data_IF_185708138022
#
_entry.id   IF_185708138022
#
_cell.length_a   1.000
_cell.length_b   1.000
_cell.length_c   1.000
_cell.angle_alpha   90.00
_cell.angle_beta   90.00
_cell.angle_gamma   90.00
#
_symmetry.space_group_name_H-M   'P 1'
#
loop_
_entity.id
_entity.type
_entity.pdbx_description
1 polymer ?
#
# COMPACT_ATOMS: atom_id res chain seq x y z
N UNK A 1 -11.36 9.62 -21.96
CA UNK A 1 -11.52 10.66 -21.26
C UNK A 1 -12.92 10.50 -20.62
N UNK A 2 -13.27 11.19 -19.50
CA UNK A 2 -13.95 11.18 -18.23
C UNK A 2 -14.62 12.93 -18.66
N UNK A 3 -16.11 12.65 -18.54
CA UNK A 3 -16.68 14.47 -18.31
C UNK A 3 -16.70 14.54 -17.02
N UNK A 4 -16.72 15.84 -16.55
CA UNK A 4 -16.34 16.83 -15.57
C UNK A 4 -17.94 16.53 -14.90
N UNK A 5 -18.12 16.33 -13.31
CA UNK A 5 -19.14 16.40 -12.83
C UNK A 5 -19.81 18.06 -12.48
N UNK A 6 -20.84 18.24 -12.60
CA UNK A 6 -21.33 19.55 -11.85
C UNK A 6 -22.67 19.58 -11.18
N UNK A 7 -22.77 20.46 -10.29
CA UNK A 7 -24.01 20.41 -9.34
C UNK A 7 -25.57 20.32 -10.53
N UNK A 8 -26.08 19.39 -10.26
CA UNK A 8 -27.59 19.16 -10.70
C UNK A 8 -27.25 17.70 -11.83
N UNK A 9 -26.10 17.30 -12.10
CA UNK A 9 -25.65 16.04 -12.75
C UNK A 9 -26.62 15.25 -12.09
N UNK A 10 -27.17 14.21 -13.06
CA UNK A 10 -27.75 12.64 -12.61
C UNK A 10 -27.00 11.59 -11.87
N UNK A 11 -27.66 10.60 -11.10
CA UNK A 11 -26.66 9.19 -10.82
C UNK A 11 -27.35 8.36 -11.23
N UNK A 12 -26.98 7.00 -11.04
CA UNK A 12 -27.30 5.44 -11.76
C UNK A 12 -28.08 5.20 -11.07
N UNK A 13 -28.93 5.54 -9.77
CA UNK A 13 -30.31 5.27 -9.16
C UNK A 13 -31.12 6.30 -9.19
N UNK A 14 -31.52 7.15 -10.21
CA UNK A 14 -32.04 8.33 -10.06
C UNK A 14 -32.08 9.66 -9.47
N UNK A 15 -30.50 9.65 -8.76
CA UNK A 15 -30.62 11.04 -7.64
C UNK A 15 -30.25 12.05 -8.44
N UNK A 16 -29.26 12.87 -8.27
CA UNK A 16 -28.60 13.81 -8.74
C UNK A 16 -27.46 14.72 -7.51
N UNK A 17 -26.43 15.32 -8.01
CA UNK A 17 -25.53 16.01 -7.75
C UNK A 17 -26.05 17.30 -6.66
N UNK A 18 -26.49 17.10 -5.01
CA UNK A 18 -26.75 18.06 -4.42
C UNK A 18 -25.41 19.48 -4.54
N UNK A 19 -23.96 19.40 -4.52
CA UNK A 19 -23.39 20.45 -4.30
C UNK A 19 -22.11 20.85 -5.87
N UNK A 20 -22.19 22.02 -5.50
CA UNK A 20 -21.30 22.35 -6.55
C UNK A 20 -20.66 23.92 -6.37
N UNK A 21 -19.07 24.52 -6.54
CA UNK A 21 -18.49 25.31 -6.23
C UNK A 21 -18.05 26.35 -7.40
N UNK A 22 -18.77 27.51 -7.53
CA UNK A 22 -19.34 28.25 -7.76
C UNK A 22 -17.80 29.37 -8.48
N UNK A 23 -17.07 29.09 -7.75
CA UNK A 23 -15.78 29.38 -8.13
C UNK A 23 -15.15 28.78 -9.54
N UNK A 24 -15.59 27.55 -9.68
CA UNK A 24 -15.52 27.07 -11.21
C UNK A 24 -16.91 26.96 -11.66
N UNK A 25 -17.01 27.52 -13.00
CA UNK A 25 -18.49 27.23 -13.40
C UNK A 25 -18.22 25.90 -15.18
N UNK A 26 -18.69 25.42 -14.62
CA UNK A 26 -18.01 24.45 -16.42
C UNK A 26 -19.49 24.11 -17.53
N UNK A 27 -19.56 25.01 -17.94
CA UNK A 27 -21.02 24.90 -19.05
C UNK A 27 -21.81 25.23 -18.34
N UNK A 28 -21.58 26.38 -17.86
CA UNK A 28 -23.24 27.19 -16.65
C UNK A 28 -23.60 26.76 -15.23
N UNK A 29 -22.58 25.34 -15.37
CA UNK A 29 -22.81 24.97 -13.69
C UNK A 29 -21.95 25.10 -12.67
N UNK A 30 -21.91 25.13 -11.69
CA UNK A 30 -21.27 24.95 -10.52
C UNK A 30 -20.12 23.40 -10.46
N UNK A 31 -18.90 23.31 -10.31
CA UNK A 31 -18.10 22.28 -10.55
C UNK A 31 -18.21 21.38 -9.43
N UNK A 32 -18.31 20.51 -9.44
CA UNK A 32 -18.30 18.98 -8.31
C UNK A 32 -17.07 18.72 -8.21
N UNK A 33 -16.70 18.77 -6.85
CA UNK A 33 -15.44 18.09 -6.37
C UNK A 33 -15.53 16.90 -5.34
N UNK A 34 -14.60 15.89 -5.51
CA UNK A 34 -14.43 14.82 -4.28
C UNK A 34 -14.87 14.90 -2.99
N UNK A 35 -15.93 14.10 -2.76
CA UNK A 35 -16.36 14.32 -1.19
C UNK A 35 -17.56 15.51 -1.02
N UNK A 36 -17.73 15.94 -2.05
CA UNK A 36 -19.06 16.66 -2.12
C UNK A 36 -20.59 16.12 -2.22
N UNK A 37 -21.41 16.28 -2.38
CA UNK A 37 -22.75 15.09 -1.65
C UNK A 37 -23.40 15.69 -3.13
N UNK A 38 -24.07 13.93 -3.07
CA UNK A 38 -24.82 13.64 -4.18
C UNK A 38 -26.71 12.51 -3.17
N UNK A 39 -27.28 12.79 -3.84
CA UNK A 39 -28.44 12.28 -3.31
C UNK A 39 -28.52 10.49 -3.76
N UNK A 40 -29.20 9.45 -3.04
CA UNK A 40 -29.82 7.98 -3.82
C UNK A 40 -30.70 7.37 -3.55
N UNK A 41 -32.35 7.62 -4.30
CA UNK A 41 -33.31 7.69 -3.92
C UNK A 41 -33.09 5.76 -3.66
N UNK A 42 -32.20 4.93 -4.07
CA UNK A 42 -32.47 3.43 -3.81
C UNK A 42 -31.66 2.90 -2.57
N UNK A 43 -31.35 3.91 -1.77
CA UNK A 43 -31.47 3.67 -0.32
C UNK A 43 -31.82 4.32 0.82
N UNK A 44 -32.09 3.60 2.14
CA UNK A 44 -32.70 4.52 3.17
C UNK A 44 -31.74 5.46 3.71
N UNK A 45 -30.62 5.98 3.43
CA UNK A 45 -29.23 6.92 3.67
C UNK A 45 -29.95 7.87 2.59
N UNK A 46 -30.60 7.94 1.56
CA UNK A 46 -30.58 8.61 0.42
C UNK A 46 -29.75 9.85 -0.07
N UNK A 47 -28.97 9.80 0.84
CA UNK A 47 -27.39 10.84 -0.05
C UNK A 47 -26.02 10.01 0.46
N UNK A 48 -24.63 10.55 0.12
CA UNK A 48 -23.65 10.32 0.82
C UNK A 48 -22.73 11.26 -0.04
N UNK A 49 -21.24 11.49 0.33
CA UNK A 49 -20.27 12.26 -0.46
C UNK A 49 -20.04 10.89 -1.55
N UNK A 50 -19.46 12.04 -2.70
CA UNK A 50 -18.94 11.70 -4.07
C UNK A 50 -17.45 10.97 -3.66
N UNK A 51 -17.12 10.11 -4.20
CA UNK A 51 -15.82 8.90 -3.95
C UNK A 51 -15.36 8.68 -5.57
N UNK A 52 -13.72 9.28 -5.27
CA UNK A 52 -12.80 8.68 -6.87
C UNK A 52 -13.25 7.62 -6.98
N UNK A 53 -12.97 7.18 -8.29
CA UNK A 53 -12.59 5.86 -8.72
C UNK A 53 -11.50 6.14 -9.60
N UNK A 54 -10.64 5.80 -9.17
CA UNK A 54 -9.36 6.26 -9.44
C UNK A 54 -8.52 7.58 -9.22
N UNK A 55 -6.94 8.00 -9.72
CA UNK A 55 -6.38 9.06 -9.62
C UNK A 55 -7.11 10.28 -10.38
N UNK A 56 -6.56 11.64 -9.49
CA UNK A 56 -6.78 12.71 -10.29
C UNK A 56 -5.78 13.67 -10.90
N UNK A 57 -6.20 13.97 -12.37
CA UNK A 57 -4.80 14.96 -12.69
C UNK A 57 -5.01 16.31 -12.61
N UNK A 58 -6.70 16.88 -12.28
CA UNK A 58 -7.40 17.58 -12.30
C UNK A 58 -8.08 18.04 -10.86
N UNK A 59 -7.29 18.80 -10.08
CA UNK A 59 -7.28 19.69 -8.90
C UNK A 59 -7.53 21.01 -9.04
N UNK A 60 -8.85 21.48 -9.19
CA UNK A 60 -9.98 22.69 -8.89
C UNK A 60 -9.67 23.75 -7.17
N UNK A 61 -10.04 24.85 -6.97
CA UNK A 61 -10.20 25.60 -5.65
C UNK A 61 -10.46 24.93 -4.63
N UNK A 62 -11.89 23.97 -4.85
CA UNK A 62 -12.40 23.03 -3.62
C UNK A 62 -12.04 21.81 -3.49
N UNK A 63 -10.94 21.15 -4.48
CA UNK A 63 -9.95 19.69 -4.50
C UNK A 63 -10.12 19.25 -5.54
N UNK A 64 -10.11 17.77 -5.60
CA UNK A 64 -10.05 16.97 -6.69
C UNK A 64 -11.33 16.79 -7.16
N UNK A 65 -11.34 17.16 -9.07
CA UNK A 65 -12.53 17.61 -9.36
C UNK A 65 -13.42 15.99 -9.79
N UNK A 66 -14.74 15.87 -9.19
CA UNK A 66 -15.34 14.79 -10.07
C UNK A 66 -15.56 14.01 -11.00
N UNK A 67 -15.77 12.96 -11.53
CA UNK A 67 -15.71 12.48 -12.75
C UNK A 67 -16.37 11.73 -13.08
N UNK A 68 -17.36 11.43 -14.12
CA UNK A 68 -18.12 10.15 -15.05
C UNK A 68 -17.58 9.29 -14.43
N UNK A 69 -18.46 8.20 -13.49
CA UNK A 69 -18.29 6.95 -13.66
C UNK A 69 -18.12 7.15 -11.63
N UNK A 70 -17.36 8.00 -11.16
CA UNK A 70 -17.22 8.29 -9.78
C UNK A 70 -18.38 7.48 -8.97
N UNK A 71 -18.39 7.02 -7.57
CA UNK A 71 -19.27 6.65 -7.04
C UNK A 71 -19.85 7.51 -5.53
N UNK A 72 -21.59 7.66 -5.19
CA UNK A 72 -21.68 7.71 -4.41
C UNK A 72 -21.62 6.77 -3.03
N UNK A 73 -20.84 7.03 -1.98
CA UNK A 73 -20.72 6.68 -0.95
C UNK A 73 -22.01 7.04 -0.07
N UNK A 74 -23.42 6.13 -0.27
CA UNK A 74 -24.17 5.54 0.03
C UNK A 74 -24.14 4.28 1.12
N UNK A 75 -25.47 4.06 1.64
CA UNK A 75 -25.37 2.62 2.20
C UNK A 75 -25.99 1.45 0.85
N UNK A 76 -25.68 1.85 0.00
CA UNK A 76 -25.93 0.99 -1.35
C UNK A 76 -24.54 0.50 -1.45
N UNK A 77 -24.30 -0.76 -2.24
CA UNK A 77 -23.09 -1.47 -2.54
C UNK A 77 -22.26 -0.53 -2.76
N UNK A 78 -20.15 -0.73 -2.80
CA UNK A 78 -19.58 0.45 -3.38
C UNK A 78 -20.02 0.42 -4.71
N UNK A 79 -19.97 1.28 -5.74
CA UNK A 79 -19.86 1.60 -7.01
C UNK A 79 -21.15 1.48 -7.41
N UNK A 80 -22.40 0.57 -6.59
CA UNK A 80 -23.75 0.69 -7.42
C UNK A 80 -24.47 2.19 -7.60
N UNK A 81 -23.76 3.40 -7.00
CA UNK A 81 -24.25 4.77 -7.47
C UNK A 81 -23.71 5.53 -7.88
N UNK A 82 -23.50 5.37 -9.22
CA UNK A 82 -22.20 6.08 -9.54
C UNK A 82 -22.72 7.63 -10.46
N UNK A 83 -22.11 8.66 -10.88
CA UNK A 83 -22.55 9.78 -11.10
C UNK A 83 -22.09 9.31 -12.59
N UNK A 84 -23.29 10.31 -13.11
CA UNK A 84 -23.42 10.17 -14.70
C UNK A 84 -23.64 11.48 -15.57
N UNK A 85 -22.60 12.08 -15.28
CA UNK A 85 -22.56 13.82 -15.65
C UNK A 85 -23.07 13.96 -17.52
N UNK A 86 -23.71 14.24 -17.64
CA UNK A 86 -24.29 14.53 -19.32
C UNK A 86 -22.69 15.05 -20.30
N UNK A 87 -23.34 15.42 -21.50
CA UNK A 87 -22.10 15.80 -22.44
C UNK A 87 -21.80 17.00 -21.74
N UNK A 88 -20.12 16.82 -21.79
CA UNK A 88 -19.73 18.51 -21.31
C UNK A 88 -18.33 18.25 -21.73
N UNK A 89 -17.52 19.30 -20.67
CA UNK A 89 -16.05 19.39 -20.64
C UNK A 89 -15.36 18.39 -20.14
N UNK A 90 -14.82 17.38 -21.07
CA UNK A 90 -13.80 16.08 -20.98
C UNK A 90 -12.42 16.67 -20.33
N UNK A 91 -12.03 15.58 -19.48
CA UNK A 91 -10.54 15.39 -19.06
C UNK A 91 -9.94 13.96 -19.86
N UNK A 92 -8.45 14.03 -19.71
CA UNK A 92 -8.28 12.92 -20.27
C UNK A 92 -7.50 12.15 -19.57
N UNK A 93 -7.76 11.99 -17.98
CA UNK A 93 -7.59 10.74 -17.42
C UNK A 93 -7.67 9.15 -17.64
N UNK A 94 -6.74 9.00 -18.42
CA UNK A 94 -6.17 7.65 -19.32
C UNK A 94 -7.08 6.55 -18.40
N UNK A 95 -7.13 7.02 -17.28
CA UNK A 95 -7.97 5.18 -16.32
C UNK A 95 -9.14 5.24 -15.90
N UNK A 96 -10.30 5.52 -16.70
CA UNK A 96 -11.91 5.23 -16.17
C UNK A 96 -12.22 3.76 -16.94
N UNK A 97 -12.96 2.87 -16.38
CA UNK A 97 -13.57 2.41 -16.56
C UNK A 97 -14.08 2.10 -17.69
N UNK A 98 -13.82 1.47 -18.97
CA UNK A 98 -14.26 1.42 -20.24
C UNK A 98 -16.01 1.29 -19.90
N UNK A 99 -16.73 1.88 -20.26
CA UNK A 99 -18.20 1.75 -20.96
C UNK A 99 -18.76 1.26 -21.84
N UNK A 100 -18.67 0.13 -21.84
CA UNK A 100 -19.07 -0.51 -23.54
C UNK A 100 -19.36 -1.76 -23.45
N UNK A 101 -20.99 -2.70 -22.80
CA UNK A 101 -21.18 -3.35 -23.18
C UNK A 101 -23.43 -3.29 -23.17
N UNK A 102 -23.54 -3.14 -24.20
CA UNK A 102 -25.17 -3.24 -24.08
C UNK A 102 -25.47 -4.23 -23.36
N UNK A 103 -26.94 -3.59 -22.90
CA UNK A 103 -28.20 -4.34 -22.05
C UNK A 103 -28.21 -5.50 -23.29
N UNK A 104 -28.32 -6.70 -23.21
CA UNK A 104 -28.97 -8.19 -23.29
C UNK A 104 -29.81 -7.87 -22.51
N UNK A 105 -31.16 -8.58 -22.91
CA UNK A 105 -32.51 -8.82 -21.98
C UNK A 105 -32.88 -10.28 -21.46
N UNK A 106 -32.82 -10.12 -20.04
CA UNK A 106 -33.07 -10.86 -18.71
C UNK A 106 -33.65 -11.99 -19.80
N UNK A 107 -33.32 -13.35 -19.98
CA UNK A 107 -34.29 -14.77 -20.09
C UNK A 107 -34.84 -15.21 -18.74
N UNK A 108 -35.32 -15.33 -18.01
CA UNK A 108 -36.49 -16.28 -16.86
C UNK A 108 -35.27 -16.58 -15.96
N UNK A 109 -34.83 -16.39 -14.78
CA UNK A 109 -34.17 -17.38 -13.62
C UNK A 109 -34.86 -19.08 -13.71
N UNK A 110 -34.15 -19.92 -14.16
CA UNK A 110 -34.05 -21.42 -13.83
C UNK A 110 -33.46 -21.26 -11.87
N UNK A 111 -33.94 -22.38 -11.09
CA UNK A 111 -33.51 -22.20 -9.61
C UNK A 111 -32.19 -22.76 -9.69
N UNK A 112 -31.51 -21.77 -8.58
CA UNK A 112 -30.24 -21.63 -7.90
C UNK A 112 -29.97 -23.45 -7.58
N UNK A 113 -28.54 -23.73 -8.31
CA UNK A 113 -28.11 -25.31 -8.02
C UNK A 113 -27.61 -24.66 -5.86
N UNK A 114 -28.39 -25.87 -5.27
CA UNK A 114 -27.98 -25.87 -3.59
C UNK A 114 -25.95 -25.76 -3.64
N UNK A 115 -25.15 -24.93 -3.55
CA UNK A 115 -23.77 -25.18 -3.30
C UNK A 115 -23.77 -26.14 -2.01
N UNK A 116 -22.89 -27.21 -2.72
CA UNK A 116 -22.50 -27.58 -1.24
C UNK A 116 -21.20 -26.73 -1.09
N UNK A 117 -20.24 -26.90 -0.03
CA UNK A 117 -19.35 -25.80 0.50
C UNK A 117 -18.05 -26.62 -0.23
N UNK A 118 -17.90 -25.40 -1.06
CA UNK A 118 -16.62 -25.56 -1.70
C UNK A 118 -15.36 -26.03 -0.85
N UNK A 119 -14.80 -27.21 -1.19
CA UNK A 119 -13.46 -27.69 -0.19
C UNK A 119 -12.43 -26.71 -0.49
N UNK A 120 -11.62 -25.98 -0.32
CA UNK A 120 -10.49 -25.49 -0.47
C UNK A 120 -9.89 -26.34 -1.50
N UNK A 121 -9.53 -25.89 -2.74
CA UNK A 121 -8.74 -26.27 -3.68
C UNK A 121 -7.19 -26.16 -3.11
N UNK A 122 -6.72 -26.84 -2.08
CA UNK A 122 -5.23 -26.81 -2.15
C UNK A 122 -4.51 -26.72 -3.43
N UNK A 123 -3.93 -25.79 -4.09
CA UNK A 123 -3.08 -25.79 -5.19
C UNK A 123 -2.20 -27.56 -5.30
N UNK A 124 -2.24 -28.35 -5.90
CA UNK A 124 -1.65 -29.30 -6.05
C UNK A 124 0.20 -28.40 -6.51
N UNK A 125 0.92 -28.33 -5.32
CA UNK A 125 2.31 -28.13 -6.06
C UNK A 125 2.51 -28.83 -6.41
N UNK A 126 3.07 -28.81 -7.55
CA UNK A 126 3.82 -29.72 -8.13
C UNK A 126 5.39 -29.58 -7.42
N UNK A 127 5.16 -31.25 -6.95
CA UNK A 127 6.65 -31.93 -6.17
C UNK A 127 8.25 -31.23 -7.07
N UNK A 128 8.34 -30.62 -8.18
CA UNK A 128 9.23 -30.64 -8.80
C UNK A 128 9.90 -29.15 -9.12
N UNK A 129 8.78 -28.60 -8.78
CA UNK A 129 8.46 -27.41 -8.73
C UNK A 129 8.97 -25.99 -7.31
N UNK A 130 10.63 -25.56 -7.72
CA UNK A 130 11.36 -24.81 -6.95
C UNK A 130 10.52 -23.55 -6.37
N UNK A 131 10.53 -23.13 -5.15
CA UNK A 131 10.03 -22.49 -4.38
C UNK A 131 10.93 -21.16 -3.65
N UNK A 132 11.26 -20.16 -4.55
CA UNK A 132 11.87 -18.99 -3.91
C UNK A 132 11.40 -17.58 -3.69
N UNK A 133 12.00 -17.14 -2.08
CA UNK A 133 11.25 -15.61 -1.32
C UNK A 133 12.15 -15.03 -2.15
N UNK A 134 11.82 -14.07 -2.20
CA UNK A 134 12.81 -12.70 -2.49
C UNK A 134 11.99 -11.51 -1.13
N UNK A 135 12.94 -10.96 -0.90
CA UNK A 135 12.03 -9.60 0.86
C UNK A 135 12.99 -8.65 0.08
N UNK A 136 12.54 -7.36 -0.07
CA UNK A 136 13.04 -6.10 0.37
C UNK A 136 12.36 -5.66 1.11
N UNK A 137 14.08 -5.00 1.98
CA UNK A 137 13.33 -4.59 3.01
C UNK A 137 13.33 -2.85 2.98
N UNK A 138 12.67 -2.37 3.95
CA UNK A 138 12.37 -0.66 3.60
C UNK A 138 13.72 -0.10 4.02
N UNK A 139 13.63 1.68 3.44
CA UNK A 139 14.51 2.27 3.73
C UNK A 139 14.75 2.36 5.39
N UNK A 140 16.40 2.68 5.47
CA UNK A 140 16.84 2.48 6.76
C UNK A 140 16.91 1.22 7.45
N UNK A 141 16.03 0.30 6.87
CA UNK A 141 15.96 -1.42 7.69
C UNK A 141 16.93 -2.27 6.75
N UNK A 142 18.07 -2.89 7.95
CA UNK A 142 18.96 -3.55 7.51
C UNK A 142 19.20 -4.79 8.54
N UNK A 143 18.44 -6.04 8.31
CA UNK A 143 18.35 -6.91 9.24
C UNK A 143 19.64 -7.59 10.26
N UNK A 144 20.98 -7.35 9.44
CA UNK A 144 22.25 -7.90 9.57
C UNK A 144 22.75 -6.74 10.14
N UNK A 145 22.98 -5.38 9.61
CA UNK A 145 23.46 -4.50 10.66
C UNK A 145 22.20 -4.32 12.39
N UNK A 146 21.10 -4.21 12.04
CA UNK A 146 20.43 -4.68 13.55
C UNK A 146 20.83 -5.69 14.46
N UNK A 147 21.47 -7.02 13.97
CA UNK A 147 21.81 -7.95 14.34
C UNK A 147 23.33 -7.72 14.86
N UNK A 148 24.22 -7.29 14.29
CA UNK A 148 25.37 -6.43 14.79
C UNK A 148 25.43 -5.35 16.06
N UNK A 149 24.15 -4.96 15.62
CA UNK A 149 23.96 -4.53 17.22
C UNK A 149 23.90 -4.99 18.41
N UNK A 150 22.82 -5.62 18.14
CA UNK A 150 22.67 -7.10 19.46
C UNK A 150 23.64 -7.37 19.59
N UNK A 151 24.43 -7.98 18.92
CA UNK A 151 25.74 -9.00 19.50
C UNK A 151 26.33 -8.35 19.72
N UNK A 152 27.06 -6.58 19.76
CA UNK A 152 27.58 -5.77 20.28
C UNK A 152 27.37 -5.27 21.66
N UNK A 153 26.14 -5.25 22.05
CA UNK A 153 25.64 -5.01 23.39
C UNK A 153 25.83 -6.09 23.91
N UNK A 154 25.37 -7.34 23.66
CA UNK A 154 25.87 -8.82 24.79
C UNK A 154 27.49 -8.70 24.62
N UNK A 155 28.29 -8.77 23.41
CA UNK A 155 30.11 -8.49 24.11
C UNK A 155 30.80 -7.89 23.17
N UNK A 156 31.47 -7.24 23.86
CA UNK A 156 32.29 -6.28 23.03
C UNK A 156 33.51 -7.05 22.19
N UNK A 157 33.39 -7.12 20.90
CA UNK A 157 34.46 -7.84 20.49
C UNK A 157 34.81 -6.41 19.41
N UNK A 158 36.62 -7.11 18.84
CA UNK A 158 37.44 -5.78 17.73
C UNK A 158 35.86 -5.96 16.64
N UNK A 159 35.50 -6.80 16.33
CA UNK A 159 34.31 -6.08 15.07
C UNK A 159 33.31 -5.04 15.56
N UNK A 160 33.03 -5.20 16.90
CA UNK A 160 32.26 -4.00 17.77
C UNK A 160 32.68 -2.58 17.53
N UNK A 161 34.50 -2.75 18.04
CA UNK A 161 35.17 -1.55 17.99
C UNK A 161 35.13 -0.66 15.87
N UNK A 162 35.07 -2.00 15.21
CA UNK A 162 34.84 -1.12 13.60
C UNK A 162 33.54 -0.30 13.64
N UNK A 163 32.94 -1.06 14.32
CA UNK A 163 31.48 -0.30 13.85
C UNK A 163 30.94 0.47 14.91
N UNK A 164 31.07 0.92 16.09
CA UNK A 164 30.65 1.40 16.86
C UNK A 164 30.10 3.15 16.65
N UNK A 165 31.17 3.31 15.87
CA UNK A 165 30.32 4.80 15.34
C UNK A 165 29.43 4.39 14.41
N UNK A 166 29.19 3.47 13.64
CA UNK A 166 28.02 3.63 13.25
C UNK A 166 26.89 3.33 14.00
N UNK A 167 27.16 2.70 14.75
CA UNK A 167 25.80 2.13 15.54
C UNK A 167 25.51 3.47 16.25
N UNK A 168 24.50 4.49 15.86
CA UNK A 168 23.76 5.79 16.68
C UNK A 168 22.32 5.73 15.83
N UNK A 169 22.00 6.39 16.62
CA UNK A 169 20.49 6.61 16.49
C UNK A 169 20.16 7.45 15.51
N UNK A 170 18.88 6.99 14.45
CA UNK A 170 18.27 6.73 13.42
C UNK A 170 19.06 6.10 12.10
N UNK A 171 19.83 5.26 12.51
CA UNK A 171 20.73 4.53 11.75
C UNK A 171 20.15 3.37 11.19
N UNK A 172 20.71 2.41 10.31
CA UNK A 172 20.06 1.32 10.29
C UNK A 172 20.65 -0.17 11.00
N UNK A 173 21.29 0.36 11.86
CA UNK A 173 21.62 -0.19 13.58
C UNK A 173 20.64 -0.72 14.40
N UNK A 174 19.79 0.75 14.92
CA UNK A 174 18.93 1.45 15.55
C UNK A 174 17.69 0.73 15.49
N UNK A 175 17.28 0.33 14.44
CA UNK A 175 15.83 -0.33 14.03
C UNK A 175 16.06 -2.03 14.55
N UNK A 176 15.02 -2.32 15.06
CA UNK A 176 14.29 -3.71 14.71
C UNK A 176 13.79 -4.59 13.64
N UNK A 177 13.77 -5.73 14.03
CA UNK A 177 13.18 -6.04 12.72
C UNK A 177 12.01 -5.86 12.06
N UNK A 178 12.44 -5.61 10.45
CA UNK A 178 10.75 -5.55 10.23
C UNK A 178 10.04 -6.59 9.83
N UNK A 179 8.62 -6.59 9.59
CA UNK A 179 7.71 -7.85 9.21
C UNK A 179 8.70 -8.72 7.82
N UNK A 180 9.15 -8.09 6.87
CA UNK A 180 10.03 -8.42 5.75
C UNK A 180 10.89 -8.98 6.09
N UNK A 181 11.84 -9.03 7.11
CA UNK A 181 12.87 -9.55 7.76
C UNK A 181 12.67 -10.65 8.52
N UNK A 182 11.55 -10.15 9.64
CA UNK A 182 10.55 -11.82 9.93
C UNK A 182 10.04 -12.68 8.84
N UNK A 183 9.59 -12.31 8.14
CA UNK A 183 8.89 -13.25 6.95
C UNK A 183 10.41 -13.91 6.28
N UNK A 184 11.27 -13.21 6.09
CA UNK A 184 12.62 -14.22 5.13
C UNK A 184 13.51 -14.96 6.48
N UNK A 185 13.21 -14.96 7.64
CA UNK A 185 14.16 -15.68 9.03
C UNK A 185 12.99 -17.25 8.81
N UNK A 186 11.53 -16.93 8.52
CA UNK A 186 10.12 -18.33 8.80
C UNK A 186 10.28 -18.80 7.39
N UNK A 187 10.59 -18.30 6.61
CA UNK A 187 9.99 -18.77 5.24
C UNK A 187 10.74 -20.09 4.89
N UNK A 188 9.97 -21.24 4.70
CA UNK A 188 10.40 -22.57 4.35
C UNK A 188 10.90 -23.01 2.69
N UNK A 189 11.20 -22.03 1.83
CA UNK A 189 11.74 -22.27 0.78
C UNK A 189 12.90 -21.85 0.68
N UNK A 190 13.76 -21.28 -0.29
CA UNK A 190 14.91 -20.90 -0.67
C UNK A 190 14.50 -19.11 -0.36
N UNK A 191 15.44 -18.77 0.36
CA UNK A 191 14.72 -17.30 0.72
C UNK A 191 16.15 -16.08 0.14
N UNK A 192 15.88 -15.08 -0.40
CA UNK A 192 17.06 -13.88 -0.84
C UNK A 192 16.72 -12.85 0.40
N UNK A 193 17.37 -12.29 0.89
CA UNK A 193 17.13 -11.08 1.66
C UNK A 193 18.01 -9.76 0.50
N UNK A 194 17.52 -8.74 0.52
CA UNK A 194 17.40 -7.46 -0.07
C UNK A 194 17.72 -6.49 1.30
N UNK A 195 18.86 -5.65 1.29
CA UNK A 195 19.12 -4.85 2.37
C UNK A 195 18.17 -3.52 1.82
N UNK A 196 17.72 -3.15 3.15
CA UNK A 196 16.73 -1.27 3.09
C UNK A 196 17.33 -0.68 2.12
N UNK A 197 16.96 0.04 1.21
CA UNK A 197 17.36 1.37 0.64
C UNK A 197 18.39 2.47 1.52
N UNK A 198 19.59 2.70 1.36
CA UNK A 198 20.49 3.56 1.42
C UNK A 198 21.28 2.85 2.96
N UNK A 199 21.20 1.64 2.96
CA UNK A 199 21.96 0.39 3.86
C UNK A 199 22.86 0.16 3.12
N UNK A 200 23.81 -0.80 4.29
CA UNK A 200 24.72 -1.78 3.69
C UNK A 200 25.33 -2.14 5.02
N UNK A 201 25.59 -3.67 4.43
CA UNK A 201 25.89 -4.63 5.88
C UNK A 201 27.49 -3.65 5.95
N UNK A 202 27.69 -3.90 7.61
CA UNK A 202 28.44 -3.43 8.03
C UNK A 202 29.59 -2.05 7.89
N UNK A 203 28.50 -0.73 7.00
CA UNK A 203 28.92 -0.09 6.83
C UNK A 203 27.95 1.51 6.85
N UNK A 204 28.61 2.42 7.07
CA UNK A 204 27.64 3.86 7.08
C UNK A 204 26.38 3.62 6.56
N UNK A 205 25.09 4.45 6.53
CA UNK A 205 24.03 4.36 5.99
C UNK A 205 24.66 5.80 4.59
N UNK A 206 23.65 5.62 3.69
CA UNK A 206 23.59 6.36 2.68
C UNK A 206 22.77 7.60 2.52
N UNK A 207 22.89 8.68 3.01
CA UNK A 207 21.67 9.94 3.12
C UNK A 207 21.07 10.13 2.45
N UNK A 208 21.87 10.48 1.15
CA UNK A 208 21.75 10.41 -0.11
C UNK A 208 20.57 9.55 -0.81
N UNK A 209 20.86 8.11 -0.87
CA UNK A 209 20.63 7.64 -1.27
C UNK A 209 19.05 6.59 -0.37
N UNK A 210 19.22 7.19 0.54
CA UNK A 210 17.98 7.13 1.10
C UNK A 210 16.90 8.71 1.03
N UNK A 211 17.30 9.52 0.90
CA UNK A 211 16.67 10.92 1.08
C UNK A 211 16.02 10.79 -0.55
N UNK A 212 16.48 10.41 -2.20
CA UNK A 212 15.97 10.17 -2.86
C UNK A 212 15.66 9.07 -3.22
N UNK A 213 15.91 8.07 -3.09
CA UNK A 213 15.70 6.80 -3.27
C UNK A 213 16.51 6.17 -4.69
N UNK A 214 17.23 6.96 -4.55
CA UNK A 214 18.26 6.83 -6.32
C UNK A 214 19.66 5.88 -5.36
N UNK A 215 20.28 6.35 -6.11
CA UNK A 215 22.27 5.70 -6.06
C UNK A 215 22.22 4.77 -6.05
N UNK A 216 23.32 3.72 -5.66
CA UNK A 216 24.26 2.83 -5.81
C UNK A 216 22.95 1.79 -4.65
N UNK A 217 22.57 2.34 -3.45
CA UNK A 217 21.50 1.74 -2.54
C UNK A 217 20.03 1.97 -2.65
N UNK A 218 19.43 2.56 -3.93
CA UNK A 218 18.84 3.02 -3.73
C UNK A 218 17.29 2.11 -4.79
N UNK A 219 15.99 2.47 -5.26
CA UNK A 219 15.08 1.49 -5.25
C UNK A 219 15.64 0.59 -6.70
N UNK A 220 15.65 0.93 -7.68
CA UNK A 220 16.28 0.19 -9.11
C UNK A 220 17.47 -0.80 -8.90
N UNK A 221 18.52 0.27 -8.06
CA UNK A 221 19.78 -0.85 -7.82
C UNK A 221 19.34 -2.06 -6.96
N UNK A 222 17.95 -2.03 -5.70
CA UNK A 222 17.84 -3.07 -5.37
C UNK A 222 17.54 -4.06 -5.92
N UNK A 223 16.45 -3.41 -7.05
CA UNK A 223 15.66 -4.71 -7.85
C UNK A 223 16.70 -5.16 -8.49
N UNK A 224 17.21 -4.26 -9.26
CA UNK A 224 18.88 -4.95 -10.37
C UNK A 224 19.60 -6.00 -9.44
N UNK A 225 20.27 -6.13 -8.06
CA UNK A 225 20.52 -6.70 -7.16
C UNK A 225 19.66 -8.15 -6.72
N UNK A 226 18.04 -7.90 -6.85
CA UNK A 226 17.12 -8.87 -6.59
C UNK A 226 17.09 -9.84 -7.76
N UNK A 227 17.60 -9.51 -9.06
CA UNK A 227 17.43 -10.05 -10.53
C UNK A 227 18.63 -10.87 -10.42
N UNK A 228 20.17 -10.48 -9.94
CA UNK A 228 21.26 -10.81 -10.50
C UNK A 228 21.03 -12.11 -9.52
N UNK A 229 20.60 -12.07 -7.93
CA UNK A 229 20.86 -12.97 -6.55
C UNK A 229 20.08 -13.67 -7.53
N UNK A 230 18.48 -13.86 -7.98
CA UNK A 230 17.78 -14.65 -8.04
C UNK A 230 18.20 -15.42 -9.91
N UNK A 231 18.63 -15.02 -10.42
CA UNK A 231 19.27 -15.64 -11.10
C UNK A 231 20.41 -16.24 -11.13
N UNK A 232 20.96 -16.32 -10.41
CA UNK A 232 22.22 -17.05 -9.65
C UNK A 232 21.49 -18.25 -8.85
N UNK A 233 20.79 -17.97 -8.33
CA UNK A 233 20.20 -19.19 -7.24
C UNK A 233 19.22 -20.51 -8.25
N UNK A 234 18.28 -19.21 -9.29
CA UNK A 234 18.02 -20.29 -10.77
C UNK A 234 18.94 -21.04 -11.05
N UNK A 235 20.07 -20.98 -11.51
CA UNK A 235 21.16 -21.20 -12.43
C UNK A 235 21.18 -22.60 -11.81
N UNK A 236 21.74 -22.39 -10.76
CA UNK A 236 22.38 -23.52 -10.28
C UNK A 236 21.21 -24.58 -9.35
N UNK A 237 19.87 -24.12 -9.72
CA UNK A 237 18.83 -25.61 -9.13
C UNK A 237 19.08 -26.38 -10.33
N UNK A 238 18.32 -27.66 -10.32
CA UNK A 238 18.17 -28.96 -10.80
C UNK A 238 16.85 -28.43 -11.87
N UNK A 239 16.84 -29.03 -12.70
CA UNK A 239 15.37 -29.30 -13.61
C UNK A 239 13.74 -28.98 -12.85
N UNK A 240 12.89 -28.13 -13.32
CA UNK A 240 11.43 -27.99 -12.85
C UNK A 240 11.62 -26.33 -12.90
N UNK A 241 10.31 -25.72 -12.88
CA UNK A 241 9.57 -24.82 -13.11
C UNK A 241 10.05 -24.06 -11.35
N UNK A 242 10.13 -22.88 -11.43
CA UNK A 242 10.02 -22.19 -10.14
C UNK A 242 8.90 -20.88 -10.13
N UNK A 243 8.54 -21.34 -8.93
CA UNK A 243 7.67 -20.41 -8.09
C UNK A 243 8.38 -19.16 -7.19
N UNK A 244 8.20 -18.00 -7.56
CA UNK A 244 8.71 -16.76 -6.75
C UNK A 244 7.58 -16.10 -5.97
N UNK A 245 7.90 -15.63 -4.79
CA UNK A 245 7.32 -15.09 -4.26
C UNK A 245 7.83 -13.79 -3.47
N UNK A 246 7.92 -12.81 -3.49
CA UNK A 246 8.33 -11.54 -3.59
C UNK A 246 7.32 -10.46 -2.48
N UNK A 247 8.51 -10.01 -1.85
CA UNK A 247 7.73 -9.33 -0.47
C UNK A 247 8.73 -8.06 0.03
N UNK A 248 7.74 -6.93 0.31
CA UNK A 248 8.44 -5.65 0.45
C UNK A 248 7.47 -4.90 1.39
N UNK A 249 8.58 -3.90 1.65
CA UNK A 249 8.33 -2.69 2.89
C UNK A 249 8.48 -1.70 2.09
N UNK A 250 7.51 -0.29 2.29
CA UNK A 250 7.93 0.95 1.98
C UNK A 250 8.62 0.82 0.24
N UNK A 251 9.85 1.96 0.45
CA UNK A 251 10.69 2.03 -0.98
C UNK A 251 11.27 0.89 -1.13
N UNK A 252 11.25 -0.28 -0.23
CA UNK A 252 11.51 -1.67 -0.54
C UNK A 252 10.20 -2.17 -1.30
N UNK A 253 9.02 -2.24 -1.04
CA UNK A 253 7.59 -2.76 -1.79
C UNK A 253 7.93 -1.76 -3.22
N UNK A 254 8.12 -0.79 -3.30
CA UNK A 254 8.55 -0.26 -4.84
C UNK A 254 9.57 -1.03 -5.44
N UNK A 255 10.50 -1.20 -4.94
CA UNK A 255 11.53 -2.39 -5.25
C UNK A 255 11.16 -3.77 -5.73
N UNK A 256 10.35 -3.90 -4.84
CA UNK A 256 9.79 -5.48 -4.93
C UNK A 256 8.62 -5.15 -6.19
N UNK A 257 7.89 -4.33 -6.47
CA UNK A 257 6.89 -4.20 -7.53
C UNK A 257 8.04 -4.12 -8.95
N UNK A 258 9.11 -3.00 -8.78
CA UNK A 258 9.85 -2.95 -9.61
C UNK A 258 10.63 -4.24 -10.69
N UNK A 259 11.26 -4.97 -9.67
CA UNK A 259 11.68 -5.92 -9.21
C UNK A 259 10.35 -7.67 -10.08
N UNK A 260 9.29 -7.05 -9.93
CA UNK A 260 8.30 -8.16 -10.83
C UNK A 260 8.19 -8.02 -12.50
N UNK A 261 8.44 -6.61 -12.63
CA UNK A 261 8.82 -6.51 -13.65
C UNK A 261 9.64 -6.99 -14.37
N UNK A 262 10.30 -6.55 -14.23
CA UNK A 262 11.76 -6.75 -14.87
C UNK A 262 12.39 -8.59 -14.31
N UNK A 263 11.91 -9.35 -13.93
CA UNK A 263 11.48 -10.58 -13.98
C UNK A 263 11.42 -11.29 -14.56
N UNK A 264 10.29 -10.96 -15.11
CA UNK A 264 8.95 -11.19 -15.71
C UNK A 264 9.48 -10.84 -17.72
N UNK A 265 10.39 -9.99 -17.41
CA UNK A 265 10.70 -9.72 -18.94
C UNK A 265 12.61 -10.40 -18.88
N UNK A 266 13.04 -10.84 -17.60
CA UNK A 266 14.03 -11.84 -18.31
C UNK A 266 13.83 -13.14 -18.55
N UNK A 267 15.31 -13.49 -19.24
CA UNK A 267 14.84 -14.75 -19.64
C UNK A 267 16.09 -15.42 -18.51
N UNK A 268 15.50 -16.53 -18.50
CA UNK A 268 15.90 -17.32 -17.10
C UNK A 268 16.52 -18.68 -17.46
N UNK A 269 16.25 -18.63 -18.71
CA UNK A 269 16.23 -20.28 -19.21
C UNK A 269 15.36 -21.48 -18.78
N UNK A 270 14.39 -21.22 -18.03
CA UNK A 270 13.06 -21.62 -17.39
C UNK A 270 11.75 -21.02 -17.34
N UNK A 271 11.16 -21.90 -17.26
CA UNK A 271 9.76 -21.41 -16.88
C UNK A 271 9.85 -20.96 -15.43
N UNK A 272 9.55 -19.48 -15.23
CA UNK A 272 9.69 -18.77 -14.14
C UNK A 272 8.12 -18.12 -13.92
N UNK A 273 7.50 -18.38 -13.34
CA UNK A 273 6.10 -17.49 -12.14
C UNK A 273 6.46 -16.72 -11.36
N UNK A 274 5.56 -15.87 -11.05
CA UNK A 274 5.33 -14.90 -9.87
C UNK A 274 4.03 -15.78 -9.00
N UNK A 275 4.44 -16.28 -7.87
CA UNK A 275 2.94 -16.75 -7.44
C UNK A 275 2.35 -15.54 -6.52
N UNK A 276 2.89 -15.49 -5.72
CA UNK A 276 2.71 -14.35 -4.84
C UNK A 276 3.71 -12.67 -4.27
N UNK A 277 2.91 -11.61 -4.52
CA UNK A 277 3.84 -10.72 -4.20
C UNK A 277 2.59 -9.69 -2.67
N UNK A 278 3.66 -9.84 -1.67
CA UNK A 278 3.06 -9.78 -0.11
C UNK A 278 3.94 -8.19 -0.05
N UNK A 279 2.96 -6.97 0.25
CA UNK A 279 3.39 -5.35 -0.03
C UNK A 279 2.91 -4.74 1.63
N UNK A 280 4.31 -4.29 2.34
CA UNK A 280 3.73 -3.45 3.44
C UNK A 280 3.89 -2.12 3.24
N UNK A 281 2.77 -1.46 3.11
CA UNK A 281 2.71 -0.01 2.78
C UNK A 281 3.30 0.41 2.01
N UNK A 282 3.55 0.01 0.46
CA UNK A 282 4.33 0.91 -0.51
C UNK A 282 4.15 2.33 -0.65
N UNK A 283 5.47 3.08 -0.69
CA UNK A 283 6.08 4.24 -0.60
C UNK A 283 6.71 4.31 -1.58
N UNK A 284 6.91 4.72 -2.54
CA UNK A 284 7.36 5.34 -3.26
C UNK A 284 8.79 6.29 -3.23
N UNK A 285 8.21 7.55 -3.52
CA UNK A 285 8.97 8.84 -2.96
C UNK A 285 10.23 8.72 -3.41
N UNK A 286 10.76 8.75 -4.62
CA UNK A 286 11.68 8.62 -5.38
C UNK A 286 11.91 10.14 -6.08
N UNK A 287 13.29 10.67 -5.81
CA UNK A 287 14.02 11.63 -6.28
C UNK A 287 13.51 13.04 -5.50
N UNK A 288 13.57 14.10 -6.23
CA UNK A 288 12.81 15.06 -5.50
C UNK A 288 11.30 15.45 -5.60
N UNK A 289 10.46 14.84 -6.71
CA UNK A 289 9.20 14.71 -6.59
C UNK A 289 8.40 13.58 -5.57
N UNK A 290 7.87 14.03 -4.40
CA UNK A 290 7.28 12.65 -3.30
C UNK A 290 5.52 12.74 -3.93
N UNK A 291 5.31 13.17 -5.23
CA UNK A 291 3.89 13.08 -5.80
C UNK A 291 4.13 11.69 -6.29
N UNK A 292 2.89 10.79 -7.11
CA UNK A 292 2.39 9.61 -6.74
C UNK A 292 2.24 9.11 -7.82
N UNK A 293 2.55 10.00 -8.64
CA UNK A 293 2.48 9.58 -10.45
C UNK A 293 3.72 9.78 -11.64
N UNK A 294 5.22 9.98 -10.82
CA UNK A 294 5.78 10.07 -11.92
C UNK A 294 6.90 9.80 -10.88
N UNK A 295 7.27 8.37 -10.48
CA UNK A 295 8.40 7.78 -9.80
C UNK A 295 9.63 7.20 -11.37
N UNK A 296 9.22 7.74 -12.04
CA UNK A 296 9.71 7.27 -13.57
C UNK A 296 11.65 7.78 -13.33
N UNK A 297 12.43 6.58 -13.26
CA UNK A 297 11.75 5.12 -14.08
C UNK A 297 11.62 4.02 -13.56
N UNK A 298 11.11 4.18 -12.29
CA UNK A 298 10.77 2.73 -11.53
C UNK A 298 9.26 2.61 -11.73
N UNK A 299 8.70 1.06 -12.40
CA UNK A 299 7.88 0.10 -12.43
C UNK A 299 7.04 0.02 -11.29
N UNK A 300 6.03 1.21 -10.94
CA UNK A 300 5.09 0.63 -9.97
C UNK A 300 4.20 -0.62 -9.94
N UNK A 301 3.59 -0.60 -11.35
CA UNK A 301 2.56 -1.35 -11.88
C UNK A 301 2.92 -2.26 -11.83
N UNK A 302 1.97 -3.44 -11.07
CA UNK A 302 2.04 -4.65 -11.48
C UNK A 302 0.62 -5.17 -11.89
N UNK A 303 0.83 -5.60 -13.55
CA UNK A 303 -0.32 -5.86 -14.33
C UNK A 303 -0.97 -7.04 -13.95
N UNK A 304 -2.26 -7.03 -14.57
CA UNK A 304 -2.79 -8.44 -13.67
C UNK A 304 -2.78 -9.93 -15.06
N UNK A 305 -2.55 -10.37 -13.81
CA UNK A 305 -1.82 -12.20 -14.57
C UNK A 305 0.03 -11.53 -14.12
N UNK A 306 0.63 -10.65 -14.24
CA UNK A 306 1.63 -11.15 -13.84
C UNK A 306 2.27 -11.75 -12.70
N UNK A 307 1.37 -12.01 -11.25
CA UNK A 307 1.67 -12.26 -10.13
C UNK A 307 -0.15 -12.80 -10.10
N UNK A 308 0.06 -14.39 -9.86
CA UNK A 308 -1.30 -15.02 -9.54
C UNK A 308 -2.00 -14.39 -8.42
N UNK A 309 -0.86 -14.41 -7.54
CA UNK A 309 -1.90 -12.94 -6.33
C UNK A 309 -0.89 -11.85 -5.73
N UNK A 310 -1.35 -10.99 -6.08
CA UNK A 310 -0.86 -9.49 -4.89
C UNK A 310 -1.71 -9.17 -3.92
N UNK A 311 -1.14 -8.89 -3.22
CA UNK A 311 -2.08 -8.35 -1.39
C UNK A 311 -1.08 -7.30 -1.04
N UNK A 312 -1.92 -5.84 -0.63
CA UNK A 312 -1.00 -5.22 0.17
C UNK A 312 -1.85 -4.73 1.32
N UNK A 313 -0.90 -4.42 2.26
CA UNK A 313 -1.68 -4.10 3.86
C UNK A 313 -0.99 -2.62 3.54
N UNK A 314 -1.67 -1.89 3.69
CA UNK A 314 -2.06 -0.17 3.83
C UNK A 314 -1.84 0.03 5.18
N UNK A 315 -1.26 1.57 5.63
CA UNK A 315 -0.93 1.58 6.92
C UNK A 315 -2.46 2.92 6.55
N UNK A 316 -3.82 2.52 7.89
CA UNK A 316 -4.53 3.97 7.56
C UNK A 316 -4.35 5.54 8.27
N UNK A 317 -3.88 5.58 9.24
CA UNK A 317 -3.55 6.60 9.73
C UNK A 317 -1.98 7.48 9.79
N UNK A 318 -0.98 6.87 8.69
CA UNK A 318 -0.18 7.76 7.76
C UNK A 318 -0.59 9.05 7.07
N UNK A 319 -0.41 10.22 7.79
CA UNK A 319 -0.44 11.63 7.06
C UNK A 319 0.49 12.21 6.96
N UNK A 320 1.93 11.71 6.97
CA UNK A 320 3.52 12.37 6.40
C UNK A 320 3.11 12.34 4.83
N UNK A 321 3.55 13.35 4.22
CA UNK A 321 3.21 13.63 3.02
C UNK A 321 4.66 12.56 1.68
N UNK A 322 5.31 13.05 2.48
CA UNK A 322 6.93 11.85 1.85
C UNK A 322 6.19 10.45 2.37
N UNK A 323 5.06 10.25 2.81
CA UNK A 323 4.85 8.46 2.83
C UNK A 323 3.50 8.11 2.16
N UNK A 324 3.21 9.24 0.95
CA UNK A 324 1.83 9.02 0.15
C UNK A 324 2.52 7.19 0.01
N UNK A 325 1.28 6.64 -0.10
CA UNK A 325 0.70 5.23 -0.09
C UNK A 325 0.90 4.87 -1.98
N UNK A 326 1.61 4.65 -2.59
CA UNK A 326 1.01 3.98 -3.39
C UNK A 326 0.26 2.68 -3.92
N UNK A 327 -0.86 2.74 -3.75
CA UNK A 327 -1.66 1.85 -4.09
C UNK A 327 -1.74 0.50 -5.07
N UNK A 328 -2.66 -0.39 -4.98
CA UNK A 328 -2.33 -1.95 -5.90
C UNK A 328 -3.42 -1.82 -6.47
N UNK A 329 -4.69 -0.96 -5.74
CA UNK A 329 -5.90 -1.05 -6.19
C UNK A 329 -5.91 -0.34 -7.52
N UNK A 330 -7.12 -0.58 -8.58
CA UNK A 330 -8.55 -1.20 -8.66
C UNK A 330 -7.96 -2.65 -8.80
N UNK A 331 -6.66 -3.12 -9.63
CA UNK A 331 -6.03 -4.42 -10.24
C UNK A 331 -5.85 -5.84 -9.24
N UNK A 332 -5.59 -5.21 -7.90
CA UNK A 332 -4.68 -6.20 -6.83
C UNK A 332 -5.67 -5.96 -5.10
N UNK A 333 -5.51 -6.95 -4.62
CA UNK A 333 -6.29 -6.81 -3.37
C UNK A 333 -5.05 -5.72 -2.29
N UNK A 334 -6.31 -4.85 -2.04
CA UNK A 334 -5.82 -4.00 -0.60
C UNK A 334 -6.07 -4.01 0.82
N UNK A 335 -5.66 -4.21 1.40
CA UNK A 335 -6.13 -4.05 3.18
C UNK A 335 -5.45 -3.16 3.89
N UNK A 336 -6.87 -1.93 3.93
CA UNK A 336 -6.19 -1.18 5.31
C UNK A 336 -6.25 -1.08 6.49
N UNK A 337 -5.16 -1.72 7.32
CA UNK A 337 -4.84 -1.61 8.82
C UNK A 337 -4.83 0.02 9.60
N UNK A 338 -5.41 -0.45 10.87
CA UNK A 338 -5.14 0.34 11.73
C UNK A 338 -3.33 0.59 12.35
N UNK A 339 -3.07 2.10 12.01
CA UNK A 339 -1.67 2.40 12.28
C UNK A 339 -1.04 2.81 11.22
N UNK A 340 -0.23 3.11 11.82
CA UNK A 340 1.04 4.33 10.63
C UNK A 340 1.97 3.26 9.99
N UNK A 341 2.68 3.88 9.11
CA UNK A 341 3.72 3.06 7.92
C UNK A 341 4.40 1.90 8.64
N UNK A 342 5.05 2.15 10.27
CA UNK A 342 5.43 1.23 10.87
C UNK A 342 5.25 0.41 11.84
N UNK A 343 3.37 0.87 11.90
CA UNK A 343 2.78 -0.74 12.08
C UNK A 343 2.82 -1.43 11.33
N UNK A 344 2.16 -1.05 10.11
CA UNK A 344 2.18 -2.10 9.10
C UNK A 344 3.42 -2.98 8.95
N UNK A 345 4.84 -2.14 8.93
CA UNK A 345 5.91 -2.49 8.04
C UNK A 345 6.86 -3.40 9.02
N UNK A 346 6.90 -2.72 10.81
CA UNK A 346 7.50 -3.43 11.56
C UNK A 346 9.09 -2.53 11.37
N UNK A 347 9.76 -2.72 12.25
CA UNK A 347 11.23 -1.78 12.53
C UNK A 347 11.34 -1.67 13.86
N UNK A 348 9.94 -1.24 14.87
CA UNK A 348 10.58 -0.76 16.02
C UNK A 348 11.19 -2.09 17.11
N UNK A 349 11.97 -1.26 17.99
CA UNK A 349 12.77 -2.78 19.06
C UNK A 349 11.85 -2.71 20.34
N UNK A 350 11.84 -3.73 20.35
CA UNK A 350 11.17 -4.27 21.76
C UNK A 350 11.49 -3.33 22.31
N UNK A 351 12.01 -2.57 23.51
CA UNK A 351 11.94 -1.73 24.13
C UNK A 351 11.46 -0.56 23.98
N UNK A 352 11.05 -0.18 22.74
CA UNK A 352 10.13 1.23 22.70
C UNK A 352 8.99 1.32 22.25
N UNK A 353 8.43 -0.44 22.51
CA UNK A 353 6.71 -0.52 22.29
C UNK A 353 6.38 -0.13 23.98
N UNK A 354 7.40 -0.08 25.00
CA UNK A 354 7.11 0.80 26.24
C UNK A 354 7.29 2.07 26.45
N UNK A 355 7.40 2.86 25.51
CA UNK A 355 7.38 4.10 25.62
C UNK A 355 5.90 4.59 25.70
N UNK A 356 5.15 5.23 25.54
CA UNK A 356 3.72 5.84 25.14
C UNK A 356 4.64 7.11 24.25
N UNK A 357 4.00 6.73 22.93
CA UNK A 357 4.35 8.05 22.00
C UNK A 357 4.11 9.20 22.06
N UNK A 358 4.67 10.04 23.04
CA UNK A 358 4.25 11.43 23.25
C UNK A 358 5.11 12.31 22.98
N UNK A 359 5.87 12.24 21.80
CA UNK A 359 7.00 12.82 21.34
C UNK A 359 7.51 13.43 20.41
N UNK A 360 6.67 13.42 19.36
CA UNK A 360 6.47 14.05 18.17
C UNK A 360 6.32 15.52 18.31
N UNK A 361 5.13 16.04 19.44
CA UNK A 361 4.65 17.84 19.84
C UNK A 361 6.08 18.37 20.49
N UNK A 362 7.23 17.88 20.97
CA UNK A 362 7.95 19.13 21.23
C UNK A 362 8.67 19.34 20.21
N UNK A 363 8.53 18.73 18.67
CA UNK A 363 9.17 19.75 17.47
C UNK A 363 8.26 20.63 17.15
N UNK A 364 6.65 20.39 17.56
CA UNK A 364 6.04 21.14 16.60
C UNK A 364 6.18 23.01 17.92
N UNK A 365 6.16 22.44 18.89
CA UNK A 365 6.06 23.67 19.42
C UNK A 365 7.27 24.66 19.49
N UNK A 366 8.31 24.24 18.55
CA UNK A 366 9.22 25.58 18.66
C UNK A 366 8.99 26.60 17.43
N UNK A 367 8.08 26.04 16.57
CA UNK A 367 7.18 27.09 15.47
C UNK A 367 5.79 27.49 15.67
N UNK A 368 4.74 26.86 16.19
CA UNK A 368 3.44 27.48 16.37
C UNK A 368 2.85 28.57 17.13
N UNK A 369 2.22 28.92 16.79
CA UNK A 369 1.14 29.24 17.95
C UNK A 369 -0.06 28.88 18.48
N UNK A 370 -0.01 29.15 19.70
CA UNK A 370 -0.68 28.26 21.10
C UNK A 370 -2.04 27.97 20.62
N UNK A 371 -3.10 28.74 19.62
CA UNK A 371 -4.18 28.12 19.43
C UNK A 371 -4.53 27.36 18.35
N UNK A 372 -3.60 26.90 17.55
CA UNK A 372 -3.32 26.05 16.54
C UNK A 372 -2.83 24.54 17.46
N UNK A 373 -2.09 25.13 17.90
CA UNK A 373 -1.94 24.01 18.99
C UNK A 373 -2.88 23.30 20.03
N UNK A 374 -3.58 23.88 20.88
CA UNK A 374 -5.31 23.49 21.55
C UNK A 374 -6.17 22.88 20.43
N UNK A 375 -6.31 23.26 19.27
CA UNK A 375 -7.03 23.00 18.64
C UNK A 375 -6.38 21.78 17.93
N UNK A 376 -5.23 21.22 17.67
CA UNK A 376 -4.82 20.30 17.72
C UNK A 376 -4.70 19.12 18.18
N UNK A 377 -4.11 19.29 19.44
CA UNK A 377 -4.53 18.62 21.10
C UNK A 377 -5.72 18.25 20.96
N UNK A 378 -7.15 19.10 21.18
CA UNK A 378 -8.17 18.42 21.35
C UNK A 378 -8.67 17.63 20.38
N UNK A 379 -8.19 17.74 18.74
CA UNK A 379 -8.52 16.95 17.87
C UNK A 379 -7.78 15.22 17.72
N UNK A 380 -6.65 15.64 17.89
CA UNK A 380 -5.75 14.05 18.27
C UNK A 380 -6.54 13.51 19.58
N UNK A 381 -6.85 13.94 20.93
CA UNK A 381 -7.40 13.56 21.75
C UNK A 381 -8.71 12.78 21.36
N UNK A 382 -9.39 13.24 20.62
CA UNK A 382 -10.94 13.02 20.64
C UNK A 382 -10.93 11.86 19.41
N UNK A 383 -9.95 11.85 18.55
CA UNK A 383 -9.69 10.89 17.86
C UNK A 383 -8.98 9.27 18.56
N UNK A 384 -8.02 9.84 19.43
CA UNK A 384 -7.55 8.77 20.24
C UNK A 384 -8.55 7.93 21.41
N UNK A 385 -9.56 9.23 21.60
CA UNK A 385 -10.75 8.68 22.15
C UNK A 385 -11.59 7.20 21.91
N UNK A 386 -11.71 8.20 20.57
CA UNK A 386 -12.77 7.27 19.07
C UNK A 386 -11.90 6.11 19.06
N UNK A 387 -10.57 6.08 18.63
CA UNK A 387 -9.90 4.63 18.32
C UNK A 387 -9.86 3.77 19.78
N UNK A 388 -9.56 4.38 20.56
CA UNK A 388 -9.75 3.14 21.84
C UNK A 388 -11.52 2.52 21.94
N UNK A 389 -12.31 3.65 21.77
CA UNK A 389 -13.51 3.11 21.91
C UNK A 389 -14.16 2.26 21.18
N UNK A 390 -13.73 2.30 19.49
CA UNK A 390 -13.48 1.25 18.32
C UNK A 390 -12.74 -0.14 18.57
N UNK A 391 -11.66 0.40 19.44
CA UNK A 391 -10.91 -0.83 19.67
C UNK A 391 -11.28 -1.96 20.62
N UNK A 392 -11.74 -1.09 21.83
CA UNK A 392 -12.97 -2.06 23.03
C UNK A 392 -13.64 -2.28 22.85
N UNK A 393 -14.29 -1.84 21.47
CA UNK A 393 -15.86 -2.36 21.10
C UNK A 393 -15.11 -4.02 19.94
N UNK A 394 -14.51 -3.60 19.38
CA UNK A 394 -13.38 -4.87 18.49
C UNK A 394 -12.99 -5.74 19.80
N UNK A 395 -12.63 -5.60 20.65
CA UNK A 395 -12.15 -6.70 21.90
C UNK A 395 -13.35 -7.73 22.45
N UNK A 396 -14.61 -6.36 22.25
CA UNK A 396 -15.53 -7.07 22.97
C UNK A 396 -16.23 -8.11 22.37
N UNK A 397 -16.38 -7.66 20.54
CA UNK A 397 -16.89 -8.40 19.58
C UNK A 397 -15.83 -9.87 19.69
N UNK A 398 -14.13 -9.54 19.48
CA UNK A 398 -13.66 -10.75 19.17
C UNK A 398 -13.57 -12.06 20.28
N UNK A 399 -14.35 -11.63 21.90
CA UNK A 399 -14.43 -12.08 22.67
C UNK A 399 -15.22 -13.20 22.71
N UNK A 400 -15.93 -13.54 21.48
CA UNK A 400 -17.25 -14.19 21.48
C UNK A 400 -16.73 -15.54 20.28
N UNK A 401 -15.60 -15.05 20.01
CA UNK A 401 -14.84 -15.99 19.01
C UNK A 401 -14.23 -17.38 20.03
N UNK A 402 -14.73 -18.10 20.45
CA UNK A 402 -14.01 -19.44 20.46
C UNK A 402 -12.87 -19.81 20.08
N UNK A 403 -11.75 -20.07 20.26
CA UNK A 403 -10.60 -20.69 19.46
C UNK A 403 -11.31 -22.23 19.03
N UNK A 404 -11.52 -22.71 18.37
CA UNK A 404 -11.59 -23.60 18.06
C UNK A 404 -9.94 -24.29 17.75
N UNK A 405 -9.89 -24.70 19.19
CA UNK A 405 -8.07 -25.52 18.78
C UNK A 405 -8.50 -26.44 18.39
N UNK A 406 -7.87 -27.28 17.12
CA UNK A 406 -7.97 -28.32 16.70
C UNK A 406 -6.85 -29.17 16.94
N UNK A 407 -6.57 -30.31 17.89
CA UNK A 407 -5.45 -30.57 18.35
C UNK A 407 -5.02 -31.52 17.22
N UNK A 408 -3.68 -31.44 16.80
CA UNK A 408 -2.96 -32.51 15.97
C UNK A 408 -1.21 -32.34 16.87
#
# INVERSE_FOLDING_TARGET
>A
MRNVARKGDPTSTGGEIQDGDSSWISEGSPTTYIGMMANCPACKVGQGPIVAVGPRSIIGPGGPVALQGDYVACSCPPMSNTILPAQGTTVGDNQGPRAGAASVPAEPSAPAPTSSPATPLVPLVDPTEHRIGIFFDGTQNNRYNSKLREQCEEASTAACQSIEKLIGKGSSYDGGATNVARLHQVYSGSAIYIEGIGTSTGKADSNLDMAFGTGATGVISRSEEGLAKISTMIAGLSSGPVAVDVFGFSRGAAAARHFVNILLESNQGREVRVAFVGLFDTVAAIGLDTTDDDNAPVRLYIAPGAAERVVQLAAKDEYRLNFALNSVQPEHTELTLFGTHSDIGGGYLAQVEKTPIMRPLDAVLKFGDDVAYKRFEAAANARLQDAAAQYMEYVKDSSQIKPTIGTF
#
